data_IF_099754990474
#
_entry.id   IF_099754990474
#
_cell.length_a   1.000
_cell.length_b   1.000
_cell.length_c   1.000
_cell.angle_alpha   90.00
_cell.angle_beta   90.00
_cell.angle_gamma   90.00
#
_symmetry.space_group_name_H-M   'P 1'
#
loop_
_entity.id
_entity.type
_entity.pdbx_description
1 polymer ?
#
# COMPACT_ATOMS: atom_id res chain seq x y z
N UNK A 1 -11.68 9.63 -5.04
CA UNK A 1 -11.74 10.25 -6.13
C UNK A 1 -10.17 9.98 -7.24
N UNK A 2 -11.14 9.95 -8.27
CA UNK A 2 -9.84 9.23 -9.12
C UNK A 2 -9.05 10.87 -9.92
N UNK A 3 -7.70 10.41 -10.51
CA UNK A 3 -7.16 11.64 -10.68
C UNK A 3 -7.58 12.39 -11.69
N UNK A 4 -7.89 13.80 -11.40
CA UNK A 4 -8.55 14.38 -12.82
C UNK A 4 -7.48 14.53 -13.67
N UNK A 5 -8.74 14.20 -14.92
CA UNK A 5 -7.80 13.71 -16.14
C UNK A 5 -7.20 15.07 -17.10
N UNK A 6 -7.59 17.03 -16.26
CA UNK A 6 -6.90 17.42 -16.76
C UNK A 6 -5.49 17.63 -16.61
N UNK A 7 -5.13 16.74 -14.93
CA UNK A 7 -3.98 16.84 -14.45
C UNK A 7 -3.05 15.71 -15.14
N UNK A 8 -3.76 14.79 -16.25
CA UNK A 8 -2.91 13.32 -16.62
C UNK A 8 -1.84 13.80 -18.38
N UNK A 9 -2.11 15.11 -18.33
CA UNK A 9 -1.45 15.39 -19.29
C UNK A 9 0.76 15.12 -19.05
N UNK A 10 1.20 15.03 -20.05
CA UNK A 10 2.76 15.29 -19.51
C UNK A 10 3.32 16.69 -19.50
N UNK A 11 4.19 16.85 -18.50
CA UNK A 11 4.54 18.17 -18.70
C UNK A 11 5.19 18.70 -17.29
N UNK A 12 5.83 19.97 -16.70
CA UNK A 12 6.40 20.24 -15.48
C UNK A 12 5.01 21.04 -15.07
N UNK A 13 4.57 21.71 -15.61
CA UNK A 13 3.46 23.29 -15.50
C UNK A 13 2.65 22.28 -14.74
N UNK A 14 2.01 21.13 -15.91
CA UNK A 14 0.74 20.56 -15.40
C UNK A 14 1.07 19.92 -14.22
N UNK A 15 1.61 19.42 -13.88
CA UNK A 15 2.39 18.67 -12.58
C UNK A 15 2.66 20.18 -11.15
N UNK A 16 3.04 21.05 -11.58
CA UNK A 16 2.79 22.19 -10.64
C UNK A 16 1.22 23.03 -10.61
N UNK A 17 0.54 23.11 -11.45
CA UNK A 17 -0.90 23.50 -11.12
C UNK A 17 -1.58 22.53 -10.70
N UNK A 18 -1.33 20.88 -10.73
CA UNK A 18 -1.90 20.01 -10.05
C UNK A 18 -1.85 20.21 -8.46
N UNK A 19 -0.14 20.49 -7.79
CA UNK A 19 0.29 20.36 -6.84
C UNK A 19 -0.15 21.39 -6.51
N UNK A 20 -0.56 22.75 -6.84
CA UNK A 20 -1.52 24.21 -6.42
C UNK A 20 -2.77 23.27 -5.83
N UNK A 21 -3.08 22.65 -6.25
CA UNK A 21 -4.77 22.25 -6.01
C UNK A 21 -4.72 20.94 -4.91
N UNK A 22 -4.08 19.98 -5.17
CA UNK A 22 -3.80 18.92 -4.20
C UNK A 22 -2.34 19.36 -3.45
N UNK A 23 -3.02 18.78 -2.32
CA UNK A 23 -1.34 18.18 -1.36
C UNK A 23 -1.25 16.45 -1.77
N UNK A 24 0.01 16.22 -2.42
CA UNK A 24 0.24 15.19 -2.83
C UNK A 24 1.53 14.31 -2.14
N UNK A 25 1.65 13.11 -1.75
CA UNK A 25 2.57 12.30 -1.02
C UNK A 25 3.00 10.99 -1.70
N UNK A 26 3.90 10.65 -2.21
CA UNK A 26 4.33 9.19 -2.15
C UNK A 26 3.88 8.53 -1.15
N UNK A 27 3.29 7.13 -0.74
CA UNK A 27 3.23 6.35 0.21
C UNK A 27 4.03 5.37 0.51
N UNK A 28 4.62 4.34 -0.95
CA UNK A 28 4.96 3.47 -0.79
C UNK A 28 5.74 3.38 -2.25
N UNK A 29 6.80 2.46 -2.59
CA UNK A 29 7.48 1.96 -3.34
C UNK A 29 6.88 1.23 -3.91
N UNK A 30 6.61 0.35 -4.79
CA UNK A 30 6.07 -1.15 -5.47
C UNK A 30 7.01 -1.64 -6.68
N UNK A 31 6.80 -3.09 -6.51
CA UNK A 31 7.62 -3.74 -7.64
C UNK A 31 6.46 -3.83 -8.72
N UNK A 32 6.61 -3.63 -10.13
CA UNK A 32 5.59 -3.49 -11.35
C UNK A 32 6.51 -5.52 -11.63
N UNK A 33 5.62 -6.01 -11.58
CA UNK A 33 5.88 -7.75 -11.72
C UNK A 33 5.85 -8.22 -13.08
N UNK A 34 6.92 -8.80 -13.47
CA UNK A 34 6.86 -9.39 -14.46
C UNK A 34 5.46 -10.01 -15.35
N UNK A 35 5.48 -9.47 -16.56
CA UNK A 35 3.83 -9.74 -17.48
C UNK A 35 3.15 -8.40 -16.97
N UNK A 36 3.01 -7.92 -15.93
CA UNK A 36 1.55 -6.87 -15.33
C UNK A 36 1.64 -5.87 -16.37
N UNK A 37 0.86 -5.15 -16.80
CA UNK A 37 0.30 -4.22 -17.53
C UNK A 37 -0.29 -3.41 -16.53
N UNK A 38 0.45 -2.10 -16.22
CA UNK A 38 0.16 -0.70 -15.39
C UNK A 38 0.26 0.50 -16.12
N UNK A 39 -0.96 1.30 -15.84
CA UNK A 39 -0.95 2.73 -16.45
C UNK A 39 -0.98 3.55 -15.16
N UNK A 40 -0.16 4.60 -15.48
CA UNK A 40 0.71 5.40 -14.47
C UNK A 40 -0.75 6.73 -14.55
N UNK A 41 -0.65 7.98 -13.90
CA UNK A 41 -1.53 9.03 -13.70
C UNK A 41 -1.87 9.96 -15.23
N UNK A 42 -0.18 9.54 -15.83
CA UNK A 42 -0.47 10.63 -17.17
C UNK A 42 -0.73 9.53 -18.67
N UNK A 43 -1.65 8.56 -18.13
CA UNK A 43 -2.52 7.82 -19.29
C UNK A 43 -1.39 6.92 -19.98
N UNK A 44 -0.10 6.52 -19.63
CA UNK A 44 1.23 5.42 -20.32
C UNK A 44 1.53 4.84 -19.61
N UNK A 45 1.64 3.44 -20.08
CA UNK A 45 1.85 1.90 -19.87
C UNK A 45 3.43 2.38 -18.50
N UNK A 46 3.25 2.03 -17.74
CA UNK A 46 4.55 1.87 -16.60
C UNK A 46 5.37 0.32 -16.82
N UNK A 47 6.41 0.58 -16.97
CA UNK A 47 7.68 -0.73 -17.60
C UNK A 47 8.48 -1.01 -16.48
N UNK A 48 8.42 -0.30 -15.33
CA UNK A 48 9.45 0.17 -14.33
C UNK A 48 8.75 -0.29 -13.00
N UNK A 49 9.33 -0.52 -11.24
CA UNK A 49 8.63 -0.24 -10.30
C UNK A 49 8.15 1.22 -10.69
N UNK A 50 7.12 1.42 -9.48
CA UNK A 50 6.14 2.51 -9.53
C UNK A 50 6.07 3.14 -7.92
N UNK A 51 5.99 4.35 -7.65
CA UNK A 51 5.56 4.97 -6.65
C UNK A 51 3.98 4.91 -6.65
N UNK A 52 2.97 4.55 -5.54
CA UNK A 52 1.92 5.21 -5.33
C UNK A 52 1.97 6.51 -4.41
N UNK A 53 1.30 7.54 -5.07
CA UNK A 53 0.75 8.66 -4.82
C UNK A 53 -0.56 8.59 -3.88
N UNK A 54 -1.04 9.09 -2.93
CA UNK A 54 -2.06 9.78 -2.45
C UNK A 54 -2.54 11.21 -2.64
N UNK A 55 -3.20 11.88 -3.05
CA UNK A 55 -3.45 13.04 -3.14
C UNK A 55 -4.96 13.29 -2.24
N UNK A 56 -4.53 14.87 -1.70
CA UNK A 56 -5.61 15.33 -1.20
C UNK A 56 -5.99 16.80 -1.63
N UNK A 57 -7.78 17.09 -2.05
CA UNK A 57 -7.56 18.66 -2.26
C UNK A 57 -7.20 19.10 -1.23
N UNK A 58 -6.78 20.53 -1.40
CA UNK A 58 -6.24 21.68 -0.31
C UNK A 58 -7.44 22.40 0.08
N UNK A 59 -8.37 22.55 -0.51
CA UNK A 59 -9.67 23.41 -0.05
C UNK A 59 -10.50 22.34 0.62
N UNK A 60 -10.71 21.09 -0.27
CA UNK A 60 -12.04 19.88 0.66
C UNK A 60 -11.30 18.73 0.80
N UNK A 61 -10.57 18.60 2.04
CA UNK A 61 -9.97 17.52 2.85
C UNK A 61 -10.67 16.25 2.85
N UNK A 62 -11.81 15.96 2.52
CA UNK A 62 -12.93 15.02 2.27
C UNK A 62 -12.46 14.44 0.46
N UNK A 63 -12.36 15.04 -0.44
CA UNK A 63 -11.87 14.94 -1.34
C UNK A 63 -10.57 14.53 -1.67
N UNK A 64 -10.06 13.29 -1.38
CA UNK A 64 -8.43 12.28 -1.42
C UNK A 64 -8.68 11.01 -2.49
N UNK A 65 -7.65 10.88 -2.77
CA UNK A 65 -7.17 9.84 -3.87
C UNK A 65 -6.13 9.12 -3.56
N UNK A 66 -6.32 8.37 -4.75
CA UNK A 66 -4.18 7.94 -4.77
C UNK A 66 -3.94 7.60 -6.47
N UNK A 67 -3.27 7.67 -6.95
CA UNK A 67 -2.40 7.31 -8.68
C UNK A 67 -1.14 6.59 -8.29
N UNK A 68 -1.18 6.02 -9.43
CA UNK A 68 0.65 5.55 -9.72
C UNK A 68 1.54 6.07 -10.54
N UNK A 69 2.43 6.14 -10.46
CA UNK A 69 3.64 7.09 -10.96
C UNK A 69 5.20 6.30 -10.94
N UNK A 70 5.66 6.37 -12.37
CA UNK A 70 6.71 5.50 -12.57
C UNK A 70 7.83 6.09 -11.80
N UNK A 71 8.98 5.51 -11.70
CA UNK A 71 10.41 6.03 -10.88
C UNK A 71 11.15 6.99 -11.62
N UNK A 72 10.68 6.94 -12.84
CA UNK A 72 11.49 8.12 -13.81
C UNK A 72 10.64 9.69 -13.46
N UNK A 73 9.12 9.39 -13.59
CA UNK A 73 8.26 10.58 -12.95
C UNK A 73 7.78 11.16 -11.72
N UNK A 74 8.41 10.48 -11.31
CA UNK A 74 7.94 10.47 -9.69
C UNK A 74 8.98 11.48 -9.69
N UNK A 75 10.20 11.49 -9.44
CA UNK A 75 11.49 13.17 -9.67
C UNK A 75 10.74 14.31 -9.38
N UNK A 76 9.81 14.59 -10.04
CA UNK A 76 9.06 15.78 -10.30
C UNK A 76 7.82 16.08 -9.40
N UNK A 77 7.21 15.00 -8.89
CA UNK A 77 7.05 15.11 -7.73
C UNK A 77 7.34 15.53 -6.39
N UNK A 78 8.84 14.68 -6.05
CA UNK A 78 9.59 14.40 -4.95
C UNK A 78 9.90 16.29 -4.97
N UNK A 79 10.59 16.60 -6.03
CA UNK A 79 10.75 18.08 -6.45
C UNK A 79 9.88 19.26 -5.44
N UNK A 80 8.45 19.40 -6.04
CA UNK A 80 7.41 19.63 -5.45
C UNK A 80 7.39 19.74 -3.77
N UNK A 81 7.14 18.66 -3.34
CA UNK A 81 7.03 17.73 -2.37
C UNK A 81 7.83 17.64 -1.10
N UNK A 82 9.08 18.20 -1.68
CA UNK A 82 10.59 17.93 -1.05
C UNK A 82 10.77 16.28 0.03
N UNK A 83 9.87 15.18 -0.75
CA UNK A 83 10.21 13.86 -0.03
C UNK A 83 11.46 13.27 -0.73
N UNK A 84 12.48 12.65 0.02
CA UNK A 84 13.30 12.14 -0.30
C UNK A 84 12.91 10.22 -0.68
N UNK A 85 12.72 9.83 -1.94
CA UNK A 85 13.06 8.80 -2.51
C UNK A 85 13.59 8.15 -1.48
N UNK A 86 14.34 7.72 -1.05
CA UNK A 86 15.23 6.94 -0.01
C UNK A 86 14.48 6.32 0.84
N UNK A 87 13.85 7.55 1.38
CA UNK A 87 12.88 7.29 2.79
C UNK A 87 11.42 6.73 2.83
N UNK A 88 10.98 6.86 1.61
CA UNK A 88 9.86 5.91 0.99
C UNK A 88 9.68 4.59 1.13
N UNK A 89 8.88 3.93 1.94
CA UNK A 89 8.85 2.40 2.70
C UNK A 89 8.23 1.69 1.23
N UNK A 90 9.32 0.95 0.70
CA UNK A 90 9.35 -0.31 0.06
C UNK A 90 9.89 -1.28 0.50
N UNK A 91 8.60 -2.11 -0.51
CA UNK A 91 8.85 -3.80 -0.10
C UNK A 91 8.93 -4.63 -1.23
N UNK A 92 10.30 -5.61 -1.98
CA UNK A 92 10.02 -6.07 -3.10
C UNK A 92 9.48 -7.48 -3.27
N UNK A 93 8.32 -8.01 -3.48
CA UNK A 93 7.46 -9.20 -3.13
C UNK A 93 8.26 -10.21 -4.06
N UNK A 94 9.27 -9.76 -5.28
CA UNK A 94 10.08 -11.08 -5.47
C UNK A 94 11.58 -11.47 -4.65
N UNK A 95 12.19 -10.09 -4.14
CA UNK A 95 13.43 -10.66 -3.31
C UNK A 95 12.92 -10.59 -1.96
N UNK A 96 12.08 -9.93 -1.31
CA UNK A 96 12.02 -9.51 -0.13
C UNK A 96 12.05 -8.76 0.16
N UNK A 97 13.16 -7.81 -0.30
CA UNK A 97 13.60 -6.58 0.42
C UNK A 97 12.50 -5.39 0.37
N UNK A 98 13.29 -5.05 1.68
CA UNK A 98 12.44 -3.30 1.68
C UNK A 98 13.41 -2.42 2.47
N UNK A 99 13.02 -1.50 2.12
CA UNK A 99 13.56 0.16 2.37
C UNK A 99 12.86 1.24 2.82
N UNK A 100 13.17 2.15 3.40
CA UNK A 100 12.34 3.33 4.00
C UNK A 100 12.11 3.10 5.18
N UNK A 101 13.30 2.90 5.82
CA UNK A 101 12.93 2.89 7.65
C UNK A 101 13.14 4.46 7.56
N UNK A 102 11.73 4.37 8.43
CA UNK A 102 11.31 6.63 8.46
C UNK A 102 12.29 6.76 9.57
N UNK A 103 13.91 7.54 9.17
CA UNK A 103 14.77 8.16 10.03
C UNK A 103 15.91 8.20 9.36
N UNK A 104 15.54 9.31 8.26
CA UNK A 104 16.57 9.92 7.56
C UNK A 104 15.86 11.78 7.41
N UNK A 105 14.74 11.97 8.06
CA UNK A 105 14.83 13.52 8.05
C UNK A 105 16.41 14.31 8.16
N UNK A 106 17.26 14.76 7.38
CA UNK A 106 18.50 15.74 7.51
C UNK A 106 17.65 16.97 8.32
N UNK A 107 18.28 16.75 9.60
CA UNK A 107 18.41 18.12 10.53
C UNK A 107 19.74 18.00 11.13
N UNK A 108 20.85 18.62 10.97
CA UNK A 108 22.16 18.77 11.79
C UNK A 108 21.85 18.72 12.87
N UNK A 109 21.55 17.92 14.06
CA UNK A 109 21.98 17.95 15.12
C UNK A 109 22.74 16.67 15.87
N UNK A 110 23.54 17.15 16.64
CA UNK A 110 24.19 16.13 17.52
C UNK A 110 23.69 15.87 18.32
N UNK A 111 22.74 14.40 18.44
CA UNK A 111 22.34 12.74 19.39
C UNK A 111 22.01 12.02 18.90
N UNK A 112 23.11 11.12 19.48
CA UNK A 112 22.46 9.81 19.31
C UNK A 112 21.32 9.57 19.45
N UNK A 113 19.72 9.75 19.39
CA UNK A 113 18.76 9.15 19.44
C UNK A 113 18.81 8.19 19.31
N UNK A 114 18.11 7.36 20.37
CA UNK A 114 18.23 5.83 20.12
C UNK A 114 16.50 5.58 19.14
N UNK A 115 16.56 5.49 17.99
CA UNK A 115 15.42 5.62 17.13
C UNK A 115 14.72 3.95 17.79
N UNK A 116 13.35 3.43 17.70
CA UNK A 116 13.07 2.56 18.34
C UNK A 116 13.07 1.55 16.54
N UNK A 117 13.69 0.47 17.26
CA UNK A 117 13.90 -1.03 15.96
C UNK A 117 12.36 -0.88 16.06
N UNK A 118 12.28 -1.33 14.41
CA UNK A 118 10.85 -1.49 13.49
C UNK A 118 10.30 -2.96 13.88
N UNK A 119 9.11 -2.72 14.27
CA UNK A 119 8.47 -3.83 14.78
C UNK A 119 8.29 -5.41 13.95
N UNK A 120 8.88 -5.95 14.34
CA UNK A 120 8.43 -7.09 13.07
C UNK A 120 7.39 -7.64 12.45
N UNK A 121 6.36 -7.59 13.72
CA UNK A 121 5.25 -8.11 13.03
C UNK A 121 4.26 -7.17 12.18
N UNK A 122 4.24 -5.88 12.63
CA UNK A 122 3.97 -4.74 11.84
C UNK A 122 4.54 -4.23 10.67
N UNK A 123 5.74 -4.48 10.26
CA UNK A 123 6.62 -4.77 9.20
C UNK A 123 6.00 -6.33 8.47
N UNK A 124 5.79 -7.29 8.73
CA UNK A 124 4.94 -8.12 8.21
C UNK A 124 3.82 -7.91 7.88
N UNK A 125 2.80 -7.22 8.23
CA UNK A 125 1.78 -6.65 7.85
C UNK A 125 1.80 -5.84 6.90
N UNK A 126 2.59 -4.69 7.10
CA UNK A 126 2.86 -3.89 6.16
C UNK A 126 3.33 -4.59 4.53
N UNK A 127 4.27 -5.66 4.78
CA UNK A 127 4.99 -6.54 3.64
C UNK A 127 3.99 -7.55 3.13
N UNK A 128 2.73 -7.71 3.43
CA UNK A 128 1.41 -8.39 3.16
C UNK A 128 0.86 -7.57 2.04
N UNK A 129 0.38 -6.13 2.99
CA UNK A 129 -0.15 -5.25 2.21
C UNK A 129 0.06 -4.36 0.76
N UNK A 130 1.32 -4.26 1.16
CA UNK A 130 2.12 -4.50 -0.02
C UNK A 130 2.25 -5.34 -1.43
N UNK A 131 2.54 -6.62 -0.93
CA UNK A 131 2.54 -7.85 -1.68
C UNK A 131 0.55 -7.87 -2.79
N UNK A 132 -0.37 -7.99 -1.71
CA UNK A 132 -1.33 -8.00 -2.15
C UNK A 132 -1.77 -6.91 -2.82
N UNK A 133 -1.64 -5.16 -2.70
CA UNK A 133 -1.57 -4.42 -3.62
C UNK A 133 -0.69 -4.60 -5.38
N UNK A 134 0.83 -4.98 -4.92
CA UNK A 134 1.22 -5.68 -6.61
C UNK A 134 0.67 -6.25 -6.78
N UNK A 135 0.05 -7.63 -6.24
CA UNK A 135 -0.63 -8.74 -7.01
C UNK A 135 -2.27 -8.44 -7.49
N UNK A 136 -3.15 -7.41 -7.29
CA UNK A 136 -4.40 -7.22 -7.24
C UNK A 136 -4.42 -6.29 -8.13
N UNK A 137 -3.84 -5.55 -8.22
CA UNK A 137 -3.80 -4.09 -8.73
C UNK A 137 -5.01 -3.10 -7.44
N UNK A 138 -5.36 -2.89 -6.50
CA UNK A 138 -6.04 -2.79 -5.55
C UNK A 138 -5.65 -1.37 -5.07
N UNK A 139 -4.86 -0.12 -5.99
CA UNK A 139 -4.84 0.80 -5.92
C UNK A 139 -5.32 1.96 -6.49
N UNK A 140 -6.49 2.08 -7.50
CA UNK A 140 -7.82 2.29 -7.97
C UNK A 140 -8.44 2.85 -7.02
N UNK A 141 -8.69 4.23 -7.60
CA UNK A 141 -10.22 4.62 -6.53
C UNK A 141 -11.38 4.19 -6.68
N UNK A 142 -12.23 3.96 -6.42
CA UNK A 142 -13.52 3.17 -7.03
C UNK A 142 -14.28 4.86 -6.76
N UNK A 143 -15.65 4.50 -7.65
CA UNK A 143 -16.53 5.99 -7.97
C UNK A 143 -16.62 6.57 -6.27
N UNK A 144 -16.71 5.95 -5.22
CA UNK A 144 -16.50 6.64 -3.54
C UNK A 144 -15.48 6.60 -2.76
N UNK A 145 -14.80 6.74 -4.00
CA UNK A 145 -13.42 7.41 -2.75
C UNK A 145 -11.67 6.56 -2.54
N UNK A 146 -10.61 6.96 -2.23
CA UNK A 146 -9.55 6.54 -2.21
C UNK A 146 -9.64 4.82 -2.02
N UNK A 147 -8.50 3.69 -2.21
CA UNK A 147 -8.68 2.85 -2.60
C UNK A 147 -8.86 2.67 -0.62
N UNK A 148 -9.57 1.39 -0.31
CA UNK A 148 -8.89 0.79 1.19
C UNK A 148 -8.02 0.40 1.29
N UNK A 149 -7.29 -0.42 0.33
CA UNK A 149 -6.25 -1.25 0.66
C UNK A 149 -4.85 0.10 0.63
N UNK A 150 -4.89 1.13 0.17
CA UNK A 150 -3.86 2.20 0.28
C UNK A 150 -4.19 3.32 1.53
N UNK A 151 -5.54 3.57 2.17
CA UNK A 151 -5.88 4.18 3.64
C UNK A 151 -5.40 3.30 4.15
N UNK A 152 -5.45 1.83 4.93
CA UNK A 152 -4.83 0.82 5.13
C UNK A 152 -3.22 0.80 5.63
N UNK A 153 -3.16 0.99 4.27
CA UNK A 153 -1.19 0.90 4.17
C UNK A 153 -0.78 2.20 4.77
N UNK A 154 -1.15 3.18 4.10
CA UNK A 154 -1.24 4.73 4.77
C UNK A 154 -0.83 4.81 6.46
N UNK A 155 -2.18 4.09 6.96
CA UNK A 155 -2.23 4.50 8.49
C UNK A 155 -1.16 3.74 9.22
N UNK A 156 -1.09 2.27 8.60
CA UNK A 156 0.31 1.34 8.75
C UNK A 156 1.42 1.85 8.83
N UNK A 157 1.45 2.48 7.90
CA UNK A 157 3.21 2.97 7.52
C UNK A 157 3.60 4.30 8.68
N UNK A 158 2.22 5.30 8.55
CA UNK A 158 2.92 6.16 9.61
C UNK A 158 3.28 6.10 11.11
N UNK A 159 3.05 4.94 11.41
CA UNK A 159 3.62 4.37 12.86
C UNK A 159 3.76 2.68 12.70
N UNK A 160 5.27 2.48 12.06
CA UNK A 160 5.98 1.31 11.97
C UNK A 160 6.58 0.88 13.17
N UNK A 161 7.33 0.96 14.26
CA UNK A 161 7.55 1.08 15.14
C UNK A 161 6.61 0.08 16.32
N UNK A 162 5.74 0.47 15.87
CA UNK A 162 4.42 -0.08 17.11
C UNK A 162 4.02 -1.57 16.82
N UNK A 163 3.49 -1.96 18.19
CA UNK A 163 2.61 -3.42 17.60
C UNK A 163 1.98 -3.08 16.74
N UNK A 164 1.15 -3.86 15.62
CA UNK A 164 -0.20 -3.66 15.13
C UNK A 164 -0.96 -4.12 16.11
N UNK A 165 -1.91 -3.18 16.02
CA UNK A 165 -3.08 -3.19 17.02
C UNK A 165 -4.09 -4.36 16.11
N UNK A 166 -4.83 -4.75 17.11
CA UNK A 166 -6.24 -5.82 16.61
C UNK A 166 -7.29 -4.76 15.68
N UNK A 167 -7.27 -3.37 15.36
CA UNK A 167 -7.70 -2.78 14.92
C UNK A 167 -7.24 -3.14 13.17
N UNK A 168 -5.96 -3.11 13.08
CA UNK A 168 -5.34 -2.76 11.70
C UNK A 168 -5.24 -4.45 11.59
N UNK A 169 -4.55 -5.47 12.28
CA UNK A 169 -5.20 -6.92 12.05
C UNK A 169 -6.26 -7.23 10.83
N UNK A 170 -7.72 -6.96 11.63
CA UNK A 170 -9.38 -6.76 11.37
C UNK A 170 -8.92 -5.95 10.17
N UNK A 171 -8.42 -4.86 9.86
CA UNK A 171 -8.64 -3.88 8.56
C UNK A 171 -8.24 -4.81 7.38
N UNK A 172 -6.87 -5.41 7.74
CA UNK A 172 -6.51 -6.06 6.67
C UNK A 172 -6.49 -7.54 6.52
N UNK A 173 -7.33 -8.11 7.29
CA UNK A 173 -8.45 -9.30 7.38
C UNK A 173 -9.51 -8.95 6.79
N UNK A 174 -10.09 -8.26 6.85
CA UNK A 174 -11.28 -7.85 6.12
C UNK A 174 -11.41 -7.40 4.28
N UNK A 175 -10.10 -6.83 4.48
CA UNK A 175 -9.64 -6.70 2.87
C UNK A 175 -9.79 -7.61 1.87
N UNK A 176 -8.96 -8.49 2.43
CA UNK A 176 -8.41 -10.14 1.88
C UNK A 176 -9.62 -10.80 1.83
N UNK A 177 -10.84 -11.38 3.05
CA UNK A 177 -11.71 -11.75 3.22
C UNK A 177 -12.70 -11.18 1.79
N UNK A 178 -12.67 -9.71 1.97
CA UNK A 178 -13.71 -9.12 0.85
C UNK A 178 -13.26 -9.35 -0.81
N UNK A 179 -12.06 -9.39 -0.67
CA UNK A 179 -11.40 -9.74 -2.25
C UNK A 179 -11.62 -11.14 -2.48
N UNK A 180 -11.65 -12.26 -1.94
CA UNK A 180 -11.92 -13.40 -1.88
C UNK A 180 -13.31 -14.17 -2.02
N UNK A 181 -13.95 -13.13 -1.58
CA UNK A 181 -15.63 -13.31 -1.85
C UNK A 181 -15.89 -12.46 -3.32
N UNK A 182 -14.77 -11.56 -4.01
CA UNK A 182 -15.32 -11.88 -5.16
C UNK A 182 -15.04 -12.78 -6.49
N UNK A 183 -15.97 -12.71 -7.35
CA UNK A 183 -16.18 -13.84 -8.02
C UNK A 183 -15.29 -14.07 -9.42
N UNK A 184 -14.16 -13.53 -9.54
CA UNK A 184 -13.32 -13.49 -10.24
C UNK A 184 -11.54 -14.14 -9.03
N UNK A 185 -11.71 -14.16 -7.62
CA UNK A 185 -10.97 -15.05 -6.87
C UNK A 185 -11.91 -16.51 -6.71
N UNK A 186 -12.90 -16.26 -6.01
CA UNK A 186 -13.80 -17.20 -5.85
C UNK A 186 -14.10 -18.25 -6.41
N UNK A 187 -14.02 -18.40 -7.96
CA UNK A 187 -13.89 -19.63 -8.92
C UNK A 187 -12.55 -20.18 -8.86
N UNK A 188 -12.05 -19.80 -8.26
CA UNK A 188 -10.45 -20.48 -8.68
C UNK A 188 -10.00 -21.00 -7.00
N UNK A 189 -11.38 -20.89 -5.85
CA UNK A 189 -11.48 -21.23 -4.76
C UNK A 189 -10.02 -21.00 -3.81
N UNK A 190 -9.92 -19.51 -4.46
CA UNK A 190 -8.87 -18.65 -3.62
C UNK A 190 -9.83 -18.12 -2.50
N UNK A 191 -9.55 -18.39 -0.86
CA UNK A 191 -10.17 -18.12 0.22
C UNK A 191 -8.92 -17.30 1.16
N UNK A 192 -7.81 -17.60 1.13
CA UNK A 192 -6.54 -16.78 1.45
C UNK A 192 -5.49 -16.36 0.87
N UNK A 193 -5.03 -15.47 1.90
CA UNK A 193 -3.57 -14.98 1.19
C UNK A 193 -2.61 -15.81 0.38
N UNK A 194 -1.99 -17.09 1.11
CA UNK A 194 -1.00 -17.64 0.85
C UNK A 194 -1.69 -18.57 -0.84
N UNK A 195 -2.90 -18.82 -0.74
CA UNK A 195 -3.48 -19.20 -2.00
C UNK A 195 -3.65 -17.90 -3.27
N UNK A 196 -3.77 -16.96 -2.81
CA UNK A 196 -3.85 -15.92 -4.02
C UNK A 196 -1.95 -15.69 -4.32
N UNK A 197 -1.25 -15.92 -3.33
CA UNK A 197 0.38 -15.77 -3.55
C UNK A 197 0.37 -17.03 -4.60
N UNK A 198 0.06 -18.13 -4.27
CA UNK A 198 -0.01 -19.46 -5.13
C UNK A 198 -0.05 -19.85 -6.67
N UNK A 199 -1.78 -18.57 -6.84
CA UNK A 199 -1.99 -18.43 -7.72
C UNK A 199 -1.50 -17.39 -9.10
N UNK A 200 -0.61 -16.62 -8.41
CA UNK A 200 -0.26 -15.57 -8.73
C UNK A 200 1.37 -16.09 -9.63
N UNK A 201 1.93 -16.71 -8.61
CA UNK A 201 3.03 -17.15 -8.87
C UNK A 201 3.19 -18.37 -10.00
N UNK A 202 1.68 -18.90 -10.37
CA UNK A 202 1.59 -20.06 -11.36
C UNK A 202 1.37 -19.04 -12.66
N UNK A 203 0.41 -17.95 -12.22
CA UNK A 203 -0.15 -17.70 -13.64
C UNK A 203 1.24 -16.50 -14.24
N UNK A 204 2.04 -16.08 -13.38
CA UNK A 204 2.62 -14.60 -13.93
C UNK A 204 4.38 -16.11 -14.26
N UNK A 205 4.50 -17.00 -13.65
CA UNK A 205 5.72 -17.97 -13.95
C UNK A 205 6.95 -17.04 -13.15
N UNK A 206 6.16 -16.80 -11.94
CA UNK A 206 7.22 -15.84 -10.62
C UNK A 206 7.31 -16.60 -9.55
N UNK A 207 8.19 -16.18 -8.76
CA UNK A 207 8.66 -16.84 -7.32
C UNK A 207 7.66 -15.05 -6.18
N UNK A 208 7.34 -15.42 -5.27
CA UNK A 208 6.85 -14.64 -4.30
C UNK A 208 7.62 -15.05 -2.71
N UNK A 209 8.22 -14.13 -2.52
CA UNK A 209 8.74 -13.96 -1.06
C UNK A 209 7.93 -14.59 0.06
N UNK A 210 8.02 -15.74 0.63
CA UNK A 210 6.86 -16.02 1.63
C UNK A 210 7.06 -15.25 2.72
N UNK A 211 6.14 -14.74 3.50
CA UNK A 211 5.79 -13.74 4.77
C UNK A 211 5.31 -14.66 5.62
N UNK A 212 5.95 -15.09 6.67
CA UNK A 212 5.04 -15.94 7.71
C UNK A 212 3.58 -14.90 7.82
N UNK A 213 2.45 -15.78 8.00
CA UNK A 213 0.90 -15.51 8.30
C UNK A 213 0.11 -15.88 9.45
N UNK A 214 1.18 -16.98 10.35
CA UNK A 214 0.44 -17.64 11.35
C UNK A 214 -0.04 -16.66 12.65
N UNK A 215 0.55 -15.77 12.91
CA UNK A 215 0.36 -14.99 13.86
C UNK A 215 -0.72 -13.84 13.69
N UNK A 216 -0.57 -13.46 12.43
CA UNK A 216 -2.20 -12.57 12.24
C UNK A 216 -3.33 -13.94 12.30
N UNK A 217 -2.98 -15.15 12.21
CA UNK A 217 -4.39 -15.90 11.98
C UNK A 217 -4.95 -16.52 13.16
N UNK A 218 -3.90 -16.64 13.58
CA UNK A 218 -3.80 -16.88 15.37
C UNK A 218 -4.68 -15.49 15.79
N UNK A 219 -4.01 -14.27 15.92
CA UNK A 219 -4.36 -12.97 16.08
C UNK A 219 -6.38 -13.02 15.92
N UNK A 220 -6.35 -12.82 14.72
CA UNK A 220 -8.16 -13.25 14.67
C UNK A 220 -8.94 -14.33 15.19
N UNK A 221 -8.16 -15.67 15.38
CA UNK A 221 -8.75 -16.54 15.77
C UNK A 221 -9.01 -16.77 17.05
N UNK A 222 -8.29 -15.89 18.03
CA UNK A 222 -8.43 -15.67 19.68
C UNK A 222 -8.46 -14.87 20.37
N UNK A 223 -9.54 -13.71 19.29
CA UNK A 223 -9.54 -12.18 19.30
C UNK A 223 -10.76 -12.19 18.78
N UNK A 224 -12.16 -13.02 18.25
CA UNK A 224 -12.92 -12.15 17.14
C UNK A 224 -13.84 -12.04 18.40
N UNK A 225 -14.31 -12.06 19.68
CA UNK A 225 -15.08 -11.76 20.24
C UNK A 225 -14.60 -10.33 21.07
N UNK A 226 -15.37 -9.64 21.59
CA UNK A 226 -15.39 -8.32 22.20
C UNK A 226 -15.17 -8.52 23.61
N UNK A 227 -14.20 -7.97 24.26
CA UNK A 227 -14.70 -8.12 25.74
C UNK A 227 -15.43 -7.13 26.17
N UNK A 228 -16.36 -5.98 25.58
CA UNK A 228 -16.08 -5.14 25.92
C UNK A 228 -17.36 -4.84 24.82
N UNK A 229 -18.26 -5.40 24.33
CA UNK A 229 -19.00 -5.47 23.32
C UNK A 229 -19.74 -6.83 23.14
N UNK A 230 -21.47 -6.95 22.30
CA UNK A 230 -21.30 -8.10 21.93
C UNK A 230 -21.40 -7.99 20.30
N UNK A 231 -20.11 -7.22 20.11
CA UNK A 231 -19.66 -7.31 18.70
C UNK A 231 -18.49 -9.05 18.54
N UNK A 232 -18.90 -9.78 17.69
CA UNK A 232 -18.21 -10.67 17.28
C UNK A 232 -17.74 -10.81 15.96
N UNK A 233 -16.45 -10.73 15.78
CA UNK A 233 -15.72 -10.45 14.23
C UNK A 233 -16.43 -11.63 13.30
N UNK A 234 -17.07 -10.77 12.31
CA UNK A 234 -17.79 -12.44 11.53
C UNK A 234 -16.34 -13.04 10.29
N UNK A 235 -15.49 -11.83 10.33
CA UNK A 235 -14.92 -12.59 9.03
C UNK A 235 -13.89 -13.95 9.48
N UNK A 236 -13.35 -15.12 8.71
CA UNK A 236 -12.73 -16.13 9.15
C UNK A 236 -11.08 -15.62 8.58
N UNK A 237 -10.12 -16.18 9.50
CA UNK A 237 -8.92 -15.69 9.42
C UNK A 237 -8.89 -16.04 7.90
N UNK A 238 -7.84 -14.90 6.94
CA UNK A 238 -7.41 -14.98 5.55
C UNK A 238 -6.43 -14.91 5.14
N UNK A 239 -5.53 -14.39 6.21
CA UNK A 239 -3.99 -14.33 5.39
C UNK A 239 -3.70 -15.85 5.34
#
# INVERSE_FOLDING_TARGET
MEWPKVFSDVGDDIRKKAFEKFDVEAITKTTLLPGQEKTGYHKRKLTTDYYIFIFTDREDKKKQGSFCCGVHASKGWFELNGQNAHNIASYNPLTGESSGDVGKVGTRSTTAINHPKANKEKKQLINILQTYIALTDSITSTKEGESTAVKILKKLITHPSNSPERSEIRAVNTLLYKTFTDIKYKQHDITKYSELVLFKENSLGITIKSIPVSYFNENIKNNRESKHSDYVYPNPPSF
#
